data_IF_695311419771
#
_entry.id   IF_695311419771
#
_cell.length_a   1.000
_cell.length_b   1.000
_cell.length_c   1.000
_cell.angle_alpha   90.00
_cell.angle_beta   90.00
_cell.angle_gamma   90.00
#
_symmetry.space_group_name_H-M   'P 1'
#
loop_
_entity.id
_entity.type
_entity.pdbx_description
1 polymer ?
#
# COMPACT_ATOMS: atom_id res chain seq x y z
N UNK A 1 -2.21 -10.45 -7.74
CA UNK A 1 -0.33 -9.63 -8.22
C UNK A 1 -0.99 -8.82 -9.22
N UNK A 2 -2.04 -9.34 -9.92
CA UNK A 2 -2.24 -8.05 -11.20
C UNK A 2 -2.11 -6.75 -10.74
N UNK A 3 -3.51 -6.70 -9.86
CA UNK A 3 -3.71 -5.47 -8.94
C UNK A 3 -2.74 -4.55 -8.74
N UNK A 4 -1.34 -4.94 -7.90
CA UNK A 4 -0.47 -4.44 -7.68
C UNK A 4 0.82 -3.57 -8.99
N UNK A 5 0.64 -4.67 -10.03
CA UNK A 5 1.07 -4.28 -10.92
C UNK A 5 0.78 -3.16 -11.93
N UNK A 6 -0.80 -3.53 -12.14
CA UNK A 6 -1.58 -2.64 -12.66
C UNK A 6 -1.35 -1.03 -12.33
N UNK A 7 -1.30 -1.00 -10.49
CA UNK A 7 -0.84 0.70 -9.87
C UNK A 7 0.16 1.03 -10.29
N UNK A 8 1.36 -0.26 -10.30
CA UNK A 8 2.52 0.35 -10.24
C UNK A 8 3.05 0.63 -11.78
N UNK A 9 2.24 0.27 -12.89
CA UNK A 9 2.25 0.71 -14.41
C UNK A 9 1.70 1.85 -14.31
N UNK A 10 0.55 2.25 -13.66
CA UNK A 10 -0.23 3.35 -13.70
C UNK A 10 0.78 4.21 -12.70
N UNK A 11 0.84 4.21 -11.95
CA UNK A 11 2.03 5.05 -11.13
C UNK A 11 3.10 5.61 -12.07
N UNK A 12 3.63 5.15 -13.02
CA UNK A 12 5.08 5.41 -14.11
C UNK A 12 4.26 5.87 -15.07
N UNK A 13 2.87 5.92 -15.24
CA UNK A 13 2.25 6.91 -16.24
C UNK A 13 2.28 8.64 -15.60
N UNK A 14 2.14 8.60 -14.13
CA UNK A 14 1.78 9.91 -13.70
C UNK A 14 3.16 10.18 -13.03
N UNK A 15 4.37 9.79 -13.54
CA UNK A 15 5.66 9.82 -13.01
C UNK A 15 6.01 10.08 -11.60
N UNK A 16 4.70 8.79 -10.91
CA UNK A 16 4.95 8.99 -9.00
C UNK A 16 6.13 7.93 -8.80
N UNK A 17 7.41 8.84 -7.94
CA UNK A 17 8.41 7.93 -7.51
C UNK A 17 7.70 6.51 -6.71
N UNK A 18 8.17 5.26 -7.55
CA UNK A 18 7.66 4.00 -7.27
C UNK A 18 8.92 3.27 -8.05
N UNK A 19 8.43 2.01 -7.44
CA UNK A 19 9.48 0.68 -7.71
C UNK A 19 8.97 0.53 -9.47
N UNK A 20 9.51 0.43 -10.05
CA UNK A 20 8.79 -0.01 -11.64
C UNK A 20 9.02 -1.64 -11.57
N UNK A 21 7.57 -1.70 -12.55
CA UNK A 21 7.75 -3.06 -13.29
C UNK A 21 8.59 -3.51 -14.57
N UNK A 22 9.89 -4.12 -14.87
CA UNK A 22 10.28 -4.68 -16.12
C UNK A 22 9.15 -4.71 -17.09
N UNK A 23 9.64 -4.16 -18.16
CA UNK A 23 8.38 -4.14 -19.44
C UNK A 23 8.93 -5.02 -20.04
N UNK A 24 10.07 -5.85 -20.38
CA UNK A 24 10.45 -7.51 -21.15
C UNK A 24 10.39 -8.93 -20.43
N UNK A 25 9.56 -8.92 -18.94
CA UNK A 25 9.06 -9.69 -17.99
C UNK A 25 7.66 -10.18 -18.63
N UNK A 26 7.52 -11.37 -19.83
CA UNK A 26 5.78 -11.81 -19.44
C UNK A 26 5.92 -12.50 -18.02
N UNK A 27 4.57 -12.13 -17.82
CA UNK A 27 4.25 -12.16 -16.07
C UNK A 27 2.13 -12.98 -16.25
N UNK A 28 2.13 -13.45 -15.32
CA UNK A 28 3.02 -13.97 -14.16
C UNK A 28 3.71 -15.48 -14.57
N UNK A 29 4.70 -15.11 -13.77
CA UNK A 29 5.62 -15.98 -13.86
C UNK A 29 5.31 -17.52 -12.90
N UNK A 30 5.67 -18.79 -12.81
CA UNK A 30 5.21 -19.67 -11.76
C UNK A 30 6.00 -20.18 -12.03
N UNK A 31 7.20 -20.56 -10.82
CA UNK A 31 8.84 -21.38 -10.26
C UNK A 31 7.72 -22.26 -9.49
N UNK A 32 7.96 -23.83 -9.59
CA UNK A 32 7.64 -24.59 -8.89
C UNK A 32 6.45 -24.22 -8.00
N UNK A 33 5.30 -23.74 -8.75
CA UNK A 33 4.25 -23.19 -8.00
C UNK A 33 3.74 -22.13 -6.92
N UNK A 34 5.05 -21.51 -7.05
CA UNK A 34 5.04 -20.13 -6.34
C UNK A 34 5.03 -19.03 -8.01
N UNK A 35 4.11 -17.82 -7.54
CA UNK A 35 4.28 -16.81 -7.87
C UNK A 35 5.32 -16.02 -7.53
N UNK A 36 6.07 -15.66 -9.11
CA UNK A 36 7.04 -14.88 -9.20
C UNK A 36 7.26 -13.59 -9.44
N UNK A 37 7.73 -12.54 -9.11
CA UNK A 37 7.37 -10.37 -9.73
C UNK A 37 8.78 -10.38 -9.56
N UNK A 38 8.84 -9.95 -10.53
CA UNK A 38 10.57 -8.87 -10.85
C UNK A 38 9.94 -7.31 -10.68
N UNK A 39 11.15 -6.54 -10.31
CA UNK A 39 10.34 -5.58 -9.74
C UNK A 39 12.26 -4.86 -10.14
N UNK A 40 12.25 -3.47 -10.56
CA UNK A 40 13.64 -2.46 -10.89
C UNK A 40 14.03 -2.41 -9.66
N UNK A 41 15.34 -2.25 -9.48
CA UNK A 41 16.05 -2.53 -7.85
C UNK A 41 16.20 -0.72 -8.26
N UNK A 42 15.84 0.41 -6.52
CA UNK A 42 15.31 1.68 -6.88
C UNK A 42 17.25 1.99 -6.24
N UNK A 43 17.53 1.03 -5.35
CA UNK A 43 18.61 1.45 -4.55
C UNK A 43 19.36 0.07 -4.22
N UNK A 44 20.80 0.46 -4.36
CA UNK A 44 21.93 -0.89 -3.93
C UNK A 44 22.11 -1.39 -2.40
N UNK A 45 21.74 -0.26 -1.76
CA UNK A 45 21.76 -0.28 -0.18
C UNK A 45 20.77 0.27 0.34
N UNK A 46 20.15 0.24 1.93
CA UNK A 46 19.60 0.15 2.77
C UNK A 46 19.30 1.49 2.75
N UNK A 47 18.23 2.50 2.68
CA UNK A 47 18.28 3.95 3.39
C UNK A 47 17.11 4.49 3.36
N UNK A 48 16.62 4.98 4.50
CA UNK A 48 14.96 5.20 4.85
C UNK A 48 14.79 6.58 4.30
N UNK A 49 13.30 6.68 4.18
CA UNK A 49 12.82 8.13 4.17
C UNK A 49 12.56 8.82 5.22
N UNK A 50 12.77 10.18 5.58
CA UNK A 50 12.45 10.60 6.92
C UNK A 50 11.04 10.62 6.84
N UNK A 51 10.35 11.17 8.21
CA UNK A 51 9.33 11.18 8.24
C UNK A 51 8.52 12.05 7.48
N UNK A 52 8.82 13.47 7.40
CA UNK A 52 8.63 14.64 6.39
C UNK A 52 8.47 13.70 5.11
N UNK A 53 9.80 13.38 4.09
CA UNK A 53 9.91 12.91 2.74
C UNK A 53 8.72 11.68 2.83
N UNK A 54 8.32 11.02 3.79
CA UNK A 54 7.50 10.06 3.68
C UNK A 54 5.86 10.66 3.49
N UNK A 55 5.83 11.04 4.40
CA UNK A 55 4.24 12.59 4.24
C UNK A 55 4.27 13.11 3.07
N UNK A 56 5.14 13.90 2.43
CA UNK A 56 4.93 14.42 1.19
C UNK A 56 4.50 13.69 -0.04
N UNK A 57 5.20 12.13 0.00
CA UNK A 57 4.96 11.38 -0.58
C UNK A 57 3.49 10.48 -0.94
N UNK A 58 3.32 10.28 0.42
CA UNK A 58 1.92 9.90 0.82
C UNK A 58 0.85 10.97 0.41
N UNK A 59 1.28 12.35 1.09
CA UNK A 59 0.35 13.16 0.49
C UNK A 59 0.46 13.11 -1.35
N UNK A 60 0.82 13.54 -1.75
CA UNK A 60 1.19 13.26 -3.42
C UNK A 60 0.22 12.14 -3.88
N UNK A 61 0.27 11.17 -3.31
CA UNK A 61 -0.43 9.75 -3.85
C UNK A 61 -1.48 9.94 -3.43
N UNK A 62 -1.84 10.54 -2.22
CA UNK A 62 -3.34 10.49 -2.31
C UNK A 62 -4.41 11.73 -3.19
N UNK A 63 -3.54 12.32 -3.64
CA UNK A 63 -3.71 13.31 -4.65
C UNK A 63 -4.52 13.05 -5.95
N UNK A 64 -3.31 12.35 -6.58
CA UNK A 64 -3.75 11.19 -7.71
C UNK A 64 -5.48 10.42 -8.20
N UNK A 65 -5.30 11.46 -9.45
CA UNK A 65 -6.93 10.66 -10.25
C UNK A 65 -6.27 9.12 -10.65
N UNK A 66 -7.08 8.22 -10.12
CA UNK A 66 -6.73 6.76 -10.82
C UNK A 66 -7.84 6.86 -11.70
N UNK A 67 -7.10 6.19 -12.85
CA UNK A 67 -7.95 6.03 -13.92
C UNK A 67 -8.84 5.03 -13.69
N UNK A 68 -10.41 4.77 -14.02
CA UNK A 68 -11.41 3.73 -14.08
C UNK A 68 -11.20 2.48 -14.39
N UNK A 69 -10.05 2.38 -14.96
CA UNK A 69 -10.08 1.32 -15.45
C UNK A 69 -9.32 0.29 -14.11
N UNK A 70 -8.68 1.36 -13.78
CA UNK A 70 -8.39 0.43 -12.26
C UNK A 70 -8.70 -0.24 -11.51
N UNK A 71 -10.29 0.36 -11.26
CA UNK A 71 -11.28 -0.46 -10.19
C UNK A 71 -10.78 -0.52 -9.12
N UNK A 72 -9.83 0.44 -8.13
CA UNK A 72 -9.83 -0.34 -6.84
C UNK A 72 -10.64 0.32 -6.03
N UNK A 73 -11.02 -0.65 -5.15
CA UNK A 73 -11.83 -1.24 -4.33
C UNK A 73 -11.61 0.13 -3.01
N UNK A 74 -13.16 0.97 -2.60
CA UNK A 74 -13.24 1.98 -1.69
C UNK A 74 -12.07 1.44 -0.27
N UNK A 75 -11.41 1.76 0.16
CA UNK A 75 -10.15 1.76 0.76
C UNK A 75 -10.97 2.21 2.48
N UNK A 76 -12.16 1.31 3.41
CA UNK A 76 -12.75 1.84 4.49
C UNK A 76 -10.96 1.23 5.79
N UNK A 77 -10.74 1.98 6.38
CA UNK A 77 -10.08 2.19 7.62
C UNK A 77 -10.34 1.27 8.65
N UNK A 78 -11.54 1.84 9.00
CA UNK A 78 -11.97 0.85 10.10
C UNK A 78 -13.09 -0.31 10.10
N UNK A 79 -12.60 -0.88 8.72
CA UNK A 79 -13.42 -1.83 8.21
C UNK A 79 -13.27 -3.52 9.74
N UNK A 80 -11.88 -3.18 10.09
CA UNK A 80 -11.30 -4.09 10.79
C UNK A 80 -12.26 -4.06 12.16
N UNK A 81 -12.25 -2.65 12.53
CA UNK A 81 -12.33 -2.36 14.08
C UNK A 81 -13.89 -2.73 14.11
N UNK A 82 -14.69 -2.73 13.37
CA UNK A 82 -16.27 -3.61 13.03
C UNK A 82 -16.47 -4.77 13.13
N UNK A 83 -15.53 -5.68 13.01
CA UNK A 83 -15.48 -6.83 13.08
C UNK A 83 -15.20 -7.55 13.83
N UNK A 84 -14.83 -7.39 15.08
CA UNK A 84 -14.82 -7.92 16.52
C UNK A 84 -14.52 -6.27 17.69
N UNK A 85 -15.11 -6.19 18.85
CA UNK A 85 -15.29 -5.14 19.58
C UNK A 85 -14.34 -6.54 20.91
N UNK A 86 -13.76 -7.32 20.79
CA UNK A 86 -13.38 -8.30 21.62
C UNK A 86 -11.62 -8.64 21.51
N UNK A 87 -10.86 -8.16 20.18
CA UNK A 87 -9.59 -8.26 19.78
C UNK A 87 -8.98 -7.06 19.84
N UNK A 88 -9.70 -6.06 20.94
CA UNK A 88 -8.60 -4.43 20.96
C UNK A 88 -8.31 -4.67 22.12
N UNK A 89 -6.52 -5.21 22.39
CA UNK A 89 -5.79 -5.31 23.08
C UNK A 89 -4.65 -4.04 23.64
N UNK A 90 -5.38 -3.15 22.50
CA UNK A 90 -4.48 -1.86 22.70
C UNK A 90 -4.99 -1.00 23.28
N UNK A 91 -6.12 -0.93 24.59
CA UNK A 91 -6.52 0.07 25.14
C UNK A 91 -6.20 0.02 26.57
N UNK A 92 -5.91 0.10 27.56
CA UNK A 92 -5.33 -0.15 28.53
C UNK A 92 -7.12 -0.13 29.92
N UNK A 93 -7.30 -1.00 30.53
CA UNK A 93 -8.31 -0.83 31.30
C UNK A 93 -9.11 0.84 31.80
N UNK A 94 -7.78 1.64 32.57
CA UNK A 94 -7.88 2.92 32.59
C UNK A 94 -8.65 3.79 31.42
N UNK A 95 -8.32 3.45 30.35
CA UNK A 95 -9.11 3.90 28.89
C UNK A 95 -10.34 3.11 28.75
N UNK A 96 -11.07 2.39 29.23
CA UNK A 96 -11.75 1.89 29.48
C UNK A 96 -13.30 2.37 30.32
N UNK A 97 -12.72 2.91 31.19
CA UNK A 97 -13.43 3.63 32.42
C UNK A 97 -14.42 4.93 31.62
N UNK A 98 -15.90 4.97 31.63
CA UNK A 98 -16.33 6.07 31.37
C UNK A 98 -16.25 7.52 32.20
N UNK A 99 -15.73 8.44 31.82
CA UNK A 99 -15.35 9.60 32.10
C UNK A 99 -16.83 10.20 33.28
N UNK A 100 -16.29 9.74 34.54
CA UNK A 100 -17.50 9.98 35.53
C UNK A 100 -17.51 11.33 35.56
N UNK A 101 -18.83 12.19 35.01
CA UNK A 101 -19.14 13.35 34.96
C UNK A 101 -19.60 13.59 36.45
#
# INVERSE_FOLDING_TARGET
MERAVAVARWLKTVDFPATRVPADIARPIVVRGLVVTFWESVQEREGYATVGELADLLRRLHWLEEPKSLGLPYFEPMAKLSASPNGLHAVSEEDRSPSRR
#
